data_IF_008655324781
#
_entry.id   IF_008655324781
#
_cell.length_a   1.000
_cell.length_b   1.000
_cell.length_c   1.000
_cell.angle_alpha   90.00
_cell.angle_beta   90.00
_cell.angle_gamma   90.00
#
_symmetry.space_group_name_H-M   'P 1'
#
loop_
_entity.id
_entity.type
_entity.pdbx_description
1 polymer ?
#
# COMPACT_ATOMS: atom_id res chain seq x y z
N UNK A 1 24.98 -16.59 35.60
CA UNK A 1 23.54 -17.01 36.32
C UNK A 1 22.86 -15.88 36.43
N UNK A 2 21.82 -15.65 35.66
CA UNK A 2 20.97 -14.50 36.03
C UNK A 2 20.37 -14.78 36.80
N UNK A 3 19.78 -13.82 37.86
CA UNK A 3 19.59 -13.98 39.32
C UNK A 3 17.86 -14.25 39.02
N UNK A 4 17.59 -14.90 39.75
CA UNK A 4 15.65 -15.43 40.23
C UNK A 4 14.56 -14.59 39.77
N UNK A 5 15.33 -13.19 40.83
CA UNK A 5 14.14 -12.31 40.48
C UNK A 5 14.37 -11.00 39.71
N UNK A 6 15.14 -11.35 39.10
CA UNK A 6 15.20 -10.15 37.71
C UNK A 6 14.38 -11.32 36.29
N UNK A 7 14.17 -12.82 36.60
CA UNK A 7 13.34 -13.33 35.85
C UNK A 7 11.74 -13.26 36.00
N UNK A 8 11.64 -13.18 37.42
CA UNK A 8 10.17 -12.84 38.51
C UNK A 8 9.50 -11.57 37.74
N UNK A 9 10.86 -10.76 37.40
CA UNK A 9 10.07 -9.15 37.17
C UNK A 9 9.67 -9.01 35.59
N UNK A 10 10.70 -9.86 34.74
CA UNK A 10 10.42 -9.83 33.24
C UNK A 10 9.28 -10.29 32.79
N UNK A 11 8.84 -11.79 33.66
CA UNK A 11 7.21 -12.70 33.44
C UNK A 11 6.24 -11.36 34.15
N UNK A 12 6.29 -10.74 34.71
CA UNK A 12 5.27 -9.73 35.79
C UNK A 12 5.33 -8.96 34.53
N UNK A 13 6.20 -7.97 34.29
CA UNK A 13 6.42 -7.06 33.17
C UNK A 13 5.42 -7.91 32.05
N UNK A 14 6.05 -8.57 31.44
CA UNK A 14 5.28 -9.06 30.31
C UNK A 14 3.99 -9.65 30.21
N UNK A 15 3.30 -9.93 31.25
CA UNK A 15 1.80 -10.16 31.89
C UNK A 15 0.91 -8.87 31.75
N UNK A 16 1.76 -7.86 32.04
CA UNK A 16 1.03 -6.36 31.86
C UNK A 16 0.67 -6.22 30.79
N UNK A 17 2.22 -5.77 29.97
CA UNK A 17 2.12 -5.96 28.50
C UNK A 17 1.34 -7.02 27.04
N UNK A 18 0.33 -7.39 28.00
CA UNK A 18 -0.51 -8.79 26.74
C UNK A 18 -1.50 -8.65 27.18
N UNK A 19 -2.46 -7.37 28.14
CA UNK A 19 -3.81 -6.81 28.58
C UNK A 19 -4.31 -5.93 27.59
N UNK A 20 -3.45 -5.11 26.98
CA UNK A 20 -4.65 -4.42 26.08
C UNK A 20 -4.58 -5.07 24.81
N UNK A 21 -3.57 -5.43 24.35
CA UNK A 21 -4.09 -6.53 22.98
C UNK A 21 -5.42 -7.32 22.83
N UNK A 22 -5.29 -8.13 24.12
CA UNK A 22 -6.52 -9.03 24.49
C UNK A 22 -7.97 -8.52 24.73
N UNK A 23 -7.75 -7.13 25.47
CA UNK A 23 -8.95 -6.54 25.71
C UNK A 23 -9.17 -5.97 23.96
N UNK A 24 -8.40 -5.58 23.32
CA UNK A 24 -8.57 -5.41 21.87
C UNK A 24 -9.43 -6.23 21.19
N UNK A 25 -9.25 -7.67 21.05
CA UNK A 25 -9.68 -8.70 21.09
C UNK A 25 -11.04 -8.78 21.47
N UNK A 26 -11.29 -8.72 23.13
CA UNK A 26 -12.71 -8.88 23.50
C UNK A 26 -13.60 -8.09 22.93
N UNK A 27 -13.08 -6.67 22.86
CA UNK A 27 -13.62 -5.69 22.84
C UNK A 27 -14.32 -5.88 20.96
N UNK A 28 -13.56 -6.47 19.93
CA UNK A 28 -13.88 -6.71 19.26
C UNK A 28 -15.14 -8.02 19.06
N UNK A 29 -14.55 -8.75 19.55
CA UNK A 29 -15.74 -10.13 19.82
C UNK A 29 -17.36 -9.61 20.63
N UNK A 30 -16.47 -8.82 21.75
CA UNK A 30 -18.18 -8.81 22.56
C UNK A 30 -18.81 -8.15 20.98
N UNK A 31 -18.47 -6.86 20.05
CA UNK A 31 -19.33 -5.93 18.94
C UNK A 31 -19.78 -7.07 17.96
N UNK A 32 -18.72 -7.94 17.88
CA UNK A 32 -19.43 -9.34 17.12
C UNK A 32 -20.53 -10.01 17.69
N UNK A 33 -20.40 -10.35 18.91
CA UNK A 33 -21.81 -11.05 19.60
C UNK A 33 -22.80 -9.95 19.02
N UNK A 34 -22.32 -8.76 19.86
CA UNK A 34 -24.00 -7.47 19.81
C UNK A 34 -24.62 -7.69 18.62
N UNK A 35 -23.66 -7.53 16.98
CA UNK A 35 -24.02 -7.46 15.87
C UNK A 35 -25.15 -8.96 15.30
N UNK A 36 -24.04 -9.73 15.63
CA UNK A 36 -25.16 -11.59 15.69
C UNK A 36 -26.19 -11.25 16.35
N UNK A 37 -26.37 -10.67 17.34
CA UNK A 37 -28.07 -10.73 17.83
C UNK A 37 -28.74 -9.98 17.50
N UNK A 38 -28.15 -8.89 16.89
CA UNK A 38 -29.00 -8.26 15.80
C UNK A 38 -29.70 -8.51 14.72
N UNK A 39 -28.87 -9.29 13.97
CA UNK A 39 -28.76 -10.08 13.02
C UNK A 39 -29.95 -11.38 13.22
N UNK A 40 -30.13 -12.13 14.61
CA UNK A 40 -30.38 -13.17 14.50
C UNK A 40 -32.22 -12.22 15.18
N UNK A 41 -32.24 -11.45 15.69
CA UNK A 41 -33.27 -10.86 15.69
C UNK A 41 -34.20 -10.74 14.86
N UNK A 42 -33.78 -9.75 13.85
CA UNK A 42 -34.13 -9.45 12.63
C UNK A 42 -34.67 -10.61 11.79
N UNK A 43 -33.62 -11.77 11.82
CA UNK A 43 -34.20 -13.09 11.03
C UNK A 43 -35.61 -13.64 11.84
N UNK A 44 -35.55 -13.49 13.32
CA UNK A 44 -36.95 -14.02 13.86
C UNK A 44 -38.56 -13.35 13.17
N UNK A 45 -38.06 -11.37 13.37
CA UNK A 45 -39.19 -10.51 13.38
C UNK A 45 -38.71 -9.96 11.99
N UNK A 46 -39.17 -9.70 11.19
CA UNK A 46 -38.81 -9.52 9.65
C UNK A 46 -39.64 -8.43 9.05
N UNK A 47 -40.33 -7.96 10.50
CA UNK A 47 -41.23 -6.88 10.32
C UNK A 47 -41.24 -5.22 10.77
N UNK A 48 -39.97 -5.29 11.49
CA UNK A 48 -39.47 -3.74 12.11
C UNK A 48 -38.08 -3.45 11.42
N UNK A 49 -37.59 -4.13 10.27
CA UNK A 49 -36.00 -4.29 9.53
C UNK A 49 -36.23 -3.64 8.52
N UNK A 50 -37.53 -3.43 7.79
CA UNK A 50 -37.09 -3.07 6.69
C UNK A 50 -37.93 -1.36 6.68
N UNK A 51 -37.09 -0.41 5.64
CA UNK A 51 -37.03 1.09 6.24
C UNK A 51 -36.67 1.52 6.93
N UNK A 52 -34.99 1.69 6.31
CA UNK A 52 -34.32 2.90 6.64
C UNK A 52 -32.56 2.79 6.81
N UNK A 53 -32.07 1.34 7.35
CA UNK A 53 -30.34 1.49 7.92
C UNK A 53 -29.60 0.05 7.00
N UNK A 54 -30.68 -0.50 6.42
CA UNK A 54 -30.17 -1.83 6.13
C UNK A 54 -28.70 -1.82 4.80
N UNK A 55 -28.83 -0.59 4.32
CA UNK A 55 -27.64 -0.45 2.85
C UNK A 55 -26.50 0.35 3.33
N UNK A 56 -26.22 1.05 4.32
CA UNK A 56 -24.79 2.26 4.84
C UNK A 56 -23.74 0.93 4.96
N UNK A 57 -23.24 0.25 3.63
CA UNK A 57 -22.18 0.01 3.23
C UNK A 57 -20.65 0.82 4.15
N UNK A 58 -20.08 0.37 4.32
CA UNK A 58 -18.64 1.01 5.04
C UNK A 58 -17.89 1.27 3.94
N UNK A 59 -17.50 2.23 3.18
CA UNK A 59 -16.79 3.19 1.75
C UNK A 59 -14.96 2.38 2.54
N UNK A 60 -14.61 1.52 2.53
CA UNK A 60 -12.91 1.24 2.60
C UNK A 60 -12.10 1.07 1.62
N UNK A 61 -12.39 1.49 0.13
CA UNK A 61 -11.27 1.20 -0.67
C UNK A 61 -10.20 2.16 -0.60
N UNK A 62 -10.14 3.24 0.25
CA UNK A 62 -9.16 4.13 0.25
C UNK A 62 -8.32 3.68 1.83
N UNK A 63 -8.60 3.09 2.23
CA UNK A 63 -8.55 2.53 3.91
C UNK A 63 -7.67 1.30 3.63
N UNK A 64 -6.56 0.65 4.51
CA UNK A 64 -6.19 -0.70 4.79
C UNK A 64 -6.09 -0.83 6.26
N UNK A 65 -5.81 -2.26 6.58
CA UNK A 65 -5.88 -2.06 8.21
C UNK A 65 -4.00 -1.81 8.30
N UNK A 66 -3.97 -0.94 9.54
CA UNK A 66 -2.89 -0.37 10.22
C UNK A 66 -1.36 -1.92 10.02
N UNK A 67 -0.24 -1.40 9.94
CA UNK A 67 0.70 -1.80 9.74
C UNK A 67 0.80 -2.78 10.97
N UNK A 68 1.77 -4.18 11.11
CA UNK A 68 2.09 -4.27 12.33
C UNK A 68 3.14 -3.71 13.68
N UNK A 69 3.48 -2.90 12.99
CA UNK A 69 4.31 -1.29 13.78
C UNK A 69 4.43 -0.76 14.18
N UNK A 70 2.65 -0.41 13.24
CA UNK A 70 1.66 0.61 13.93
C UNK A 70 0.64 0.23 15.07
N UNK A 71 0.34 -0.94 15.06
CA UNK A 71 -0.50 -1.79 16.23
C UNK A 71 0.51 -2.04 16.87
N UNK A 72 1.43 -2.39 17.02
CA UNK A 72 2.80 -2.41 18.43
C UNK A 72 2.81 -0.63 19.38
N UNK A 73 2.62 0.30 18.25
CA UNK A 73 2.98 1.39 19.04
C UNK A 73 1.49 1.91 19.31
N UNK A 74 0.79 1.24 19.30
CA UNK A 74 -1.06 1.67 20.15
C UNK A 74 -1.01 1.15 21.35
N UNK A 75 -0.90 -0.52 20.69
CA UNK A 75 -0.72 -1.49 22.14
C UNK A 75 0.52 -0.95 23.00
N UNK A 76 1.25 -0.70 22.55
CA UNK A 76 2.54 -0.44 23.46
C UNK A 76 3.29 -2.15 23.86
N UNK A 77 2.82 -3.18 23.33
CA UNK A 77 2.86 -4.55 23.10
C UNK A 77 3.92 -4.84 22.07
N UNK A 78 4.31 -6.35 22.24
CA UNK A 78 5.19 -6.72 21.26
C UNK A 78 4.37 -7.66 20.65
N UNK A 79 3.96 -7.48 19.60
CA UNK A 79 3.15 -8.21 18.60
C UNK A 79 3.85 -9.29 17.65
N UNK A 80 3.34 -10.52 17.78
CA UNK A 80 3.75 -11.52 16.98
C UNK A 80 3.33 -11.71 15.67
N UNK A 81 3.70 -12.24 14.34
CA UNK A 81 2.94 -12.40 13.03
C UNK A 81 1.78 -13.05 12.98
N UNK A 82 1.69 -14.10 14.05
CA UNK A 82 0.56 -15.00 14.05
C UNK A 82 -0.75 -14.52 15.06
N UNK A 83 -0.33 -13.32 15.09
CA UNK A 83 -1.32 -12.57 15.95
C UNK A 83 -1.78 -11.11 15.39
N UNK A 84 -0.93 -10.74 15.01
CA UNK A 84 -1.26 -9.56 13.57
C UNK A 84 -2.17 -10.40 12.60
N UNK A 85 -1.92 -11.57 12.28
CA UNK A 85 -2.63 -12.68 11.32
C UNK A 85 -4.07 -12.44 12.09
N UNK A 86 -4.50 -12.93 13.02
CA UNK A 86 -5.49 -13.05 13.73
C UNK A 86 -5.84 -11.56 14.24
N UNK A 87 -5.53 -10.55 14.31
CA UNK A 87 -6.07 -9.27 14.81
C UNK A 87 -6.96 -8.97 13.27
N UNK A 88 -6.05 -8.98 12.50
CA UNK A 88 -6.93 -8.90 10.57
C UNK A 88 -8.40 -9.50 9.72
N UNK A 89 -7.80 -10.85 10.89
CA UNK A 89 -9.46 -11.67 10.38
C UNK A 89 -10.37 -11.53 11.36
N UNK A 90 -10.26 -11.23 12.69
CA UNK A 90 -11.17 -10.52 13.64
C UNK A 90 -11.91 -9.43 13.02
N UNK A 91 -10.70 -8.85 12.34
CA UNK A 91 -11.49 -7.32 12.23
C UNK A 91 -11.92 -7.14 10.67
N UNK A 92 -11.19 -8.06 9.96
CA UNK A 92 -12.16 -8.28 8.64
C UNK A 92 -13.68 -9.07 9.02
N UNK A 93 -13.57 -9.73 9.83
CA UNK A 93 -15.01 -10.50 9.87
C UNK A 93 -16.32 -9.55 10.95
N UNK A 94 -15.59 -8.50 11.69
CA UNK A 94 -16.40 -7.51 12.15
C UNK A 94 -16.90 -6.32 10.78
N UNK A 95 -16.06 -5.98 9.74
CA UNK A 95 -16.46 -5.51 8.79
C UNK A 95 -17.32 -5.87 7.86
N UNK A 96 -17.39 -7.12 7.49
CA UNK A 96 -18.06 -7.78 6.16
C UNK A 96 -19.54 -8.18 7.57
N UNK A 97 -19.62 -7.52 8.23
CA UNK A 97 -21.05 -8.11 9.28
C UNK A 97 -21.63 -7.04 8.70
N UNK A 98 -23.35 -7.21 8.37
CA UNK A 98 -24.14 -6.51 7.80
C UNK A 98 -24.55 -4.78 8.54
N UNK A 99 -24.53 -4.77 9.41
CA UNK A 99 -24.25 -4.13 10.49
C UNK A 99 -23.30 -3.35 10.98
N UNK A 100 -21.75 -3.65 10.55
CA UNK A 100 -20.60 -2.58 10.46
C UNK A 100 -20.78 -1.50 10.43
N UNK A 101 -21.94 -0.53 10.28
CA UNK A 101 -21.62 0.50 10.11
C UNK A 101 -22.01 1.34 11.65
N UNK A 102 -22.72 0.35 12.09
CA UNK A 102 -23.01 1.18 13.85
C UNK A 102 -22.07 1.12 14.67
N UNK A 103 -20.88 0.89 14.46
CA UNK A 103 -19.96 0.38 14.84
C UNK A 103 -18.32 1.07 13.95
N UNK A 104 -18.94 1.93 12.94
CA UNK A 104 -17.53 2.29 12.13
C UNK A 104 -16.86 2.92 13.33
N UNK A 105 -17.15 3.92 14.13
CA UNK A 105 -15.65 4.53 14.80
C UNK A 105 -14.34 4.13 15.47
N UNK A 106 -14.82 2.72 15.83
CA UNK A 106 -14.27 1.53 16.28
C UNK A 106 -13.41 0.33 15.32
N UNK A 107 -13.89 0.77 13.86
CA UNK A 107 -13.39 0.33 12.89
C UNK A 107 -12.68 1.30 12.39
N UNK A 108 -12.77 2.47 11.92
CA UNK A 108 -11.80 3.40 11.46
C UNK A 108 -10.65 3.86 12.28
N UNK A 109 -10.85 3.44 13.91
CA UNK A 109 -9.87 3.83 14.77
C UNK A 109 -8.32 2.49 14.46
N UNK A 110 -8.57 2.03 13.57
CA UNK A 110 -7.65 0.54 13.59
C UNK A 110 -7.58 0.88 12.03
N UNK A 111 -7.87 1.63 11.74
CA UNK A 111 -7.75 1.91 9.89
C UNK A 111 -6.86 3.54 9.31
N UNK A 112 -6.08 2.80 8.36
CA UNK A 112 -4.99 3.54 7.98
C UNK A 112 -5.25 4.24 6.60
N UNK A 113 -5.05 5.56 6.02
CA UNK A 113 -5.21 5.82 4.49
C UNK A 113 -4.29 5.03 3.46
N UNK A 114 -5.20 4.46 2.87
CA UNK A 114 -3.86 3.85 1.79
C UNK A 114 -3.02 4.82 1.21
N UNK A 115 -1.88 4.74 1.54
CA UNK A 115 -0.78 5.68 0.30
C UNK A 115 -1.09 4.84 -0.92
N UNK A 116 -1.74 5.90 -1.93
CA UNK A 116 -1.62 5.35 -3.24
C UNK A 116 -0.12 6.23 -3.97
N UNK A 117 0.81 5.31 -3.73
CA UNK A 117 2.07 5.48 -5.01
C UNK A 117 1.75 5.86 -6.18
N UNK A 118 1.06 7.03 -7.08
CA UNK A 118 0.99 7.37 -8.29
C UNK A 118 2.44 7.58 -8.42
N UNK A 119 2.87 6.84 -9.58
CA UNK A 119 4.42 7.10 -9.98
C UNK A 119 4.19 8.00 -10.95
N UNK A 120 4.41 9.15 -10.64
CA UNK A 120 4.13 10.36 -11.29
C UNK A 120 5.96 10.50 -12.01
N UNK A 121 5.46 10.02 -13.35
CA UNK A 121 7.11 10.68 -14.27
C UNK A 121 7.27 11.98 -14.39
N UNK A 122 7.74 12.82 -14.06
CA UNK A 122 8.03 13.95 -13.95
C UNK A 122 9.10 14.21 -14.81
N UNK A 123 8.75 14.56 -16.21
CA UNK A 123 10.04 14.91 -17.14
C UNK A 123 10.90 15.86 -16.65
N UNK A 124 12.45 16.17 -17.17
CA UNK A 124 13.01 17.00 -17.24
C UNK A 124 12.73 18.45 -17.79
N UNK A 125 12.67 19.35 -17.50
CA UNK A 125 12.63 20.05 -18.53
C UNK A 125 13.47 21.15 -19.46
N UNK A 126 12.92 20.90 -20.68
CA UNK A 126 14.27 21.36 -21.92
C UNK A 126 15.22 21.94 -21.84
N UNK A 127 16.35 21.84 -21.93
CA UNK A 127 17.04 22.95 -21.97
C UNK A 127 17.11 23.92 -22.96
N UNK A 128 17.79 25.07 -23.12
CA UNK A 128 17.61 25.71 -24.06
C UNK A 128 19.12 25.77 -24.88
N UNK A 129 19.49 25.36 -25.90
CA UNK A 129 21.27 25.10 -26.28
C UNK A 129 21.30 26.89 -27.50
N UNK A 130 22.14 26.70 -28.09
CA UNK A 130 22.96 28.51 -28.38
C UNK A 130 21.88 28.47 -29.63
N UNK A 131 21.67 27.94 -30.38
CA UNK A 131 20.49 27.68 -31.65
C UNK A 131 19.28 28.15 -31.69
N UNK A 132 18.71 28.13 -30.05
CA UNK A 132 16.97 28.00 -30.14
C UNK A 132 16.88 26.39 -30.30
N UNK A 133 17.61 25.59 -30.22
CA UNK A 133 17.44 24.19 -30.45
C UNK A 133 17.27 23.92 -28.76
N UNK A 134 16.30 23.22 -28.53
CA UNK A 134 15.55 22.44 -27.01
C UNK A 134 16.01 20.92 -27.01
N UNK A 135 16.99 20.70 -25.87
CA UNK A 135 17.27 19.09 -25.81
C UNK A 135 16.97 18.84 -24.06
N UNK A 136 16.90 17.53 -24.33
CA UNK A 136 16.73 16.82 -22.72
C UNK A 136 17.80 16.10 -22.76
N UNK A 137 18.35 15.76 -21.61
CA UNK A 137 19.16 15.13 -21.36
C UNK A 137 19.07 13.71 -20.26
N UNK A 138 18.46 12.77 -20.46
CA UNK A 138 18.31 11.70 -19.39
C UNK A 138 19.76 11.04 -19.15
N UNK A 139 20.25 11.26 -17.74
CA UNK A 139 21.42 10.28 -17.61
C UNK A 139 21.00 9.55 -16.88
N UNK A 140 21.98 8.19 -17.25
CA UNK A 140 22.13 6.78 -15.99
C UNK A 140 21.21 6.32 -16.56
N UNK A 141 20.50 6.55 -17.62
CA UNK A 141 19.59 5.24 -18.19
C UNK A 141 19.79 3.76 -17.89
N UNK A 142 19.36 2.84 -16.76
CA UNK A 142 19.66 1.65 -16.66
C UNK A 142 19.15 0.15 -17.49
N UNK A 143 19.87 -0.24 -17.60
CA UNK A 143 19.27 -1.53 -18.09
C UNK A 143 20.47 -2.96 -17.90
N UNK A 144 20.10 -3.43 -16.94
CA UNK A 144 20.89 -4.62 -16.45
C UNK A 144 21.93 -4.01 -16.12
N UNK A 145 23.18 -4.33 -16.76
CA UNK A 145 24.72 -3.97 -16.28
C UNK A 145 25.05 -2.30 -17.02
N UNK A 146 24.36 -2.64 -18.30
CA UNK A 146 24.25 -1.30 -19.38
C UNK A 146 23.50 -0.24 -18.43
N UNK A 147 24.40 1.16 -18.65
CA UNK A 147 24.15 1.92 -18.96
C UNK A 147 24.24 3.44 -20.07
N UNK A 148 23.63 4.09 -20.06
CA UNK A 148 23.31 4.78 -21.28
C UNK A 148 22.69 6.52 -20.70
N UNK A 149 23.29 7.67 -21.45
CA UNK A 149 23.20 8.88 -21.34
C UNK A 149 22.49 9.34 -22.64
N UNK A 150 20.99 9.91 -22.77
CA UNK A 150 20.74 10.00 -23.98
C UNK A 150 20.04 11.47 -24.48
N UNK A 151 20.42 12.21 -25.39
CA UNK A 151 19.67 13.54 -25.22
C UNK A 151 19.36 13.32 -26.42
N UNK A 152 17.87 13.88 -26.56
CA UNK A 152 17.16 14.03 -27.53
C UNK A 152 16.35 15.63 -27.88
N UNK A 153 17.11 15.65 -28.67
CA UNK A 153 16.81 17.55 -29.55
C UNK A 153 15.70 17.74 -29.87
N UNK A 154 15.15 18.67 -30.09
CA UNK A 154 13.50 19.08 -30.81
C UNK A 154 13.69 20.85 -31.19
N UNK A 155 13.89 20.90 -32.53
CA UNK A 155 13.42 20.22 -33.82
C UNK A 155 14.35 18.77 -33.90
N UNK A 156 13.82 18.10 -34.14
CA UNK A 156 14.90 16.51 -34.77
C UNK A 156 15.17 16.40 -36.11
N UNK A 157 15.31 15.83 -37.01
CA UNK A 157 16.27 15.55 -38.12
C UNK A 157 15.82 13.82 -38.41
N UNK A 158 15.68 13.27 -37.11
CA UNK A 158 15.55 12.11 -37.54
C UNK A 158 16.87 11.02 -37.55
N UNK A 159 18.13 12.06 -37.32
CA UNK A 159 19.31 11.14 -37.13
C UNK A 159 19.85 10.62 -35.70
N UNK A 160 19.81 9.30 -35.41
CA UNK A 160 20.35 8.72 -34.50
C UNK A 160 21.97 8.12 -34.18
N UNK A 161 23.06 8.80 -33.65
CA UNK A 161 24.40 8.43 -33.13
C UNK A 161 24.26 7.48 -31.76
N UNK A 162 25.26 6.70 -31.94
CA UNK A 162 25.48 6.27 -30.76
C UNK A 162 27.24 6.19 -30.81
N UNK A 163 27.61 6.62 -29.81
CA UNK A 163 29.53 6.73 -29.78
C UNK A 163 29.51 7.10 -30.82
N UNK A 164 29.61 7.38 -30.89
CA UNK A 164 29.63 9.33 -32.57
C UNK A 164 29.48 8.35 -33.74
N UNK A 165 28.72 7.03 -34.26
CA UNK A 165 28.29 5.99 -35.46
C UNK A 165 27.04 6.00 -35.35
N UNK A 166 26.60 5.95 -36.64
CA UNK A 166 25.62 5.43 -37.00
C UNK A 166 24.71 4.43 -36.34
N UNK A 167 23.62 4.22 -36.01
CA UNK A 167 22.86 3.45 -35.08
C UNK A 167 23.15 2.05 -35.75
N UNK A 168 22.78 2.25 -37.18
CA UNK A 168 23.05 1.03 -38.04
C UNK A 168 24.07 0.02 -38.22
N UNK A 169 25.57 1.35 -37.31
CA UNK A 169 26.78 0.35 -37.72
C UNK A 169 26.83 -0.12 -35.90
N UNK A 170 26.50 0.39 -35.05
CA UNK A 170 26.46 0.34 -34.10
C UNK A 170 25.49 -1.23 -33.44
N UNK A 171 24.24 -1.30 -34.11
CA UNK A 171 23.67 -2.72 -33.69
C UNK A 171 23.41 -3.18 -34.79
N UNK A 172 24.08 -4.22 -35.42
CA UNK A 172 23.79 -5.33 -36.73
C UNK A 172 22.66 -5.69 -36.54
N UNK A 173 22.18 -6.02 -35.04
CA UNK A 173 20.75 -7.30 -34.78
C UNK A 173 19.49 -6.74 -35.21
N UNK A 174 19.21 -6.84 -35.88
CA UNK A 174 17.42 -5.78 -36.56
C UNK A 174 16.57 -5.62 -34.70
N UNK A 175 16.75 -6.67 -33.88
CA UNK A 175 15.98 -6.55 -32.77
C UNK A 175 16.25 -5.20 -31.65
N UNK A 176 17.61 -5.58 -31.47
CA UNK A 176 17.89 -3.46 -31.34
C UNK A 176 17.45 -2.36 -32.18
N UNK A 177 17.90 -2.44 -33.22
CA UNK A 177 17.13 -1.52 -33.84
C UNK A 177 15.53 -1.54 -33.44
N UNK A 178 14.52 -2.17 -33.89
CA UNK A 178 13.25 -2.29 -33.62
C UNK A 178 13.39 -1.75 -31.85
N UNK A 179 14.40 -2.42 -30.99
CA UNK A 179 13.71 -1.87 -29.38
C UNK A 179 14.09 0.24 -29.34
N UNK A 180 14.99 0.61 -30.25
CA UNK A 180 15.73 1.96 -30.65
C UNK A 180 14.53 2.50 -31.03
N UNK A 181 14.01 2.05 -32.36
CA UNK A 181 12.41 2.77 -32.87
C UNK A 181 11.42 2.86 -32.01
N UNK A 182 11.01 1.95 -31.57
CA UNK A 182 9.94 1.64 -30.61
C UNK A 182 8.97 2.88 -29.82
N UNK A 183 10.31 3.40 -28.76
CA UNK A 183 9.65 5.26 -28.30
C UNK A 183 9.04 5.75 -28.73
N UNK A 184 10.09 6.22 -30.77
CA UNK A 184 9.43 7.03 -31.39
C UNK A 184 8.29 6.38 -32.22
N UNK A 185 7.79 5.42 -32.05
CA UNK A 185 6.51 5.48 -33.02
C UNK A 185 4.92 5.26 -32.33
N UNK A 186 5.31 5.39 -30.61
CA UNK A 186 4.04 5.14 -29.97
C UNK A 186 4.17 6.71 -29.04
N UNK A 187 4.42 7.40 -30.25
CA UNK A 187 4.51 9.03 -29.41
C UNK A 187 3.06 9.62 -29.23
#
# INVERSE_FOLDING_TARGET
>A
MKNPDEKARDVSCDMELLKILRELFHNANVLIRKLNKMEDEDLRNPKQTQASEASRELYLTNTEWMSQETLERITVEPITKPEYQQFVAVMTRLVNHKYAYLHEEFIFKYRQPKVIKTMNFDPEEPQAGENGVKFVTTKDCPRKCARADVTVYQPGTGKITINEKHYFDYFPDENDRQQLMFPLIFT
#
